data_IF_741067853468
#
_entry.id   IF_741067853468
#
_cell.length_a   1.000
_cell.length_b   1.000
_cell.length_c   1.000
_cell.angle_alpha   90.00
_cell.angle_beta   90.00
_cell.angle_gamma   90.00
#
_symmetry.space_group_name_H-M   'P 1'
#
loop_
_entity.id
_entity.type
_entity.pdbx_description
1 polymer ?
#
# COMPACT_ATOMS: atom_id res chain seq x y z
N UNK A 1 -14.11 -8.99 15.60
CA UNK A 1 -14.87 -9.96 13.86
C UNK A 1 -13.30 -10.61 14.02
N UNK A 2 -13.49 -12.02 14.88
CA UNK A 2 -12.38 -12.33 14.87
C UNK A 2 -11.42 -12.95 13.92
N UNK A 3 -10.66 -12.64 12.93
CA UNK A 3 -9.89 -13.27 11.62
C UNK A 3 -9.83 -15.06 11.72
N UNK A 4 -10.06 -15.92 10.68
CA UNK A 4 -10.33 -16.95 10.68
C UNK A 4 -8.85 -17.66 10.86
N UNK A 5 -8.49 -18.51 11.58
CA UNK A 5 -7.05 -19.46 11.57
C UNK A 5 -6.47 -19.70 10.36
N UNK A 6 -5.77 -18.91 9.69
CA UNK A 6 -5.16 -19.66 8.50
C UNK A 6 -4.16 -20.75 8.61
N UNK A 7 -4.24 -21.51 7.92
CA UNK A 7 -3.25 -23.30 7.62
C UNK A 7 -2.23 -22.64 7.43
N UNK A 8 -1.39 -23.53 8.59
CA UNK A 8 -0.01 -23.27 8.46
C UNK A 8 0.86 -23.67 7.25
N UNK A 9 0.32 -24.33 6.17
CA UNK A 9 0.78 -24.78 4.94
C UNK A 9 0.83 -23.28 4.34
N UNK A 10 -0.42 -22.65 4.47
CA UNK A 10 -0.84 -21.70 3.98
C UNK A 10 0.64 -20.69 3.69
N UNK A 11 0.33 -20.10 5.45
CA UNK A 11 1.47 -19.25 5.71
C UNK A 11 2.77 -19.79 5.38
N UNK A 12 3.30 -20.70 5.10
CA UNK A 12 4.81 -21.26 4.80
C UNK A 12 4.73 -20.95 3.27
N UNK A 13 4.15 -21.29 2.68
CA UNK A 13 4.20 -20.97 1.07
C UNK A 13 4.08 -19.48 0.92
N UNK A 14 3.09 -18.28 1.62
CA UNK A 14 3.23 -17.15 1.72
C UNK A 14 4.25 -16.43 1.58
N UNK A 15 5.01 -16.60 2.96
CA UNK A 15 6.64 -16.28 3.23
C UNK A 15 7.44 -16.93 1.98
N UNK A 16 7.53 -18.05 1.94
CA UNK A 16 8.70 -18.30 0.67
C UNK A 16 8.43 -17.69 -0.94
N UNK A 17 6.71 -17.54 -0.67
CA UNK A 17 6.67 -16.50 -2.17
C UNK A 17 6.87 -15.36 -2.00
N UNK A 18 6.61 -14.69 -1.00
CA UNK A 18 7.07 -13.36 -0.79
C UNK A 18 8.65 -12.72 -1.04
N UNK A 19 9.35 -14.14 -0.72
CA UNK A 19 11.33 -14.29 0.06
C UNK A 19 11.51 -14.31 -2.08
N UNK A 20 11.00 -14.99 -2.76
CA UNK A 20 10.74 -15.33 -4.21
C UNK A 20 11.13 -13.99 -4.95
N UNK A 21 9.41 -13.28 -4.51
CA UNK A 21 9.39 -12.05 -5.38
C UNK A 21 10.39 -10.81 -5.42
N UNK A 22 10.40 -10.73 -3.53
CA UNK A 22 11.55 -10.17 -2.98
C UNK A 22 13.06 -10.02 -3.87
N UNK A 23 13.45 -11.42 -3.98
CA UNK A 23 14.68 -11.83 -4.68
C UNK A 23 14.88 -11.38 -5.81
N UNK A 24 14.10 -11.56 -6.75
CA UNK A 24 13.63 -10.93 -8.26
C UNK A 24 13.78 -10.11 -8.71
N UNK A 25 13.01 -9.24 -7.38
CA UNK A 25 13.05 -7.42 -7.55
C UNK A 25 14.18 -7.10 -7.33
N UNK A 26 14.94 -7.33 -6.07
CA UNK A 26 16.50 -7.17 -6.12
C UNK A 26 17.44 -7.45 -6.67
N UNK A 27 17.57 -8.43 -7.60
CA UNK A 27 17.97 -8.66 -8.96
C UNK A 27 17.75 -7.90 -10.28
N UNK A 28 16.14 -7.47 -10.54
CA UNK A 28 16.21 -6.26 -11.53
C UNK A 28 16.45 -5.07 -11.19
N UNK A 29 16.31 -4.84 -10.05
CA UNK A 29 17.06 -3.58 -9.55
C UNK A 29 18.14 -3.32 -9.32
N UNK A 30 19.35 -4.48 -8.91
CA UNK A 30 20.52 -4.49 -9.19
C UNK A 30 21.60 -4.55 -10.35
N UNK A 31 20.75 -5.07 -11.26
CA UNK A 31 20.80 -4.99 -13.12
C UNK A 31 20.52 -3.23 -13.49
N UNK A 32 19.56 -2.28 -12.52
CA UNK A 32 19.51 -1.12 -12.80
C UNK A 32 18.58 -1.01 -14.32
N UNK A 33 17.89 -2.48 -14.23
CA UNK A 33 16.66 -2.55 -15.37
C UNK A 33 15.40 -1.69 -15.08
N UNK A 34 15.10 -1.08 -13.94
CA UNK A 34 13.98 -0.34 -13.34
C UNK A 34 15.08 0.45 -12.80
N UNK A 35 14.35 1.53 -12.71
CA UNK A 35 13.83 2.61 -11.47
C UNK A 35 13.54 2.24 -9.59
N UNK A 36 14.00 2.91 -9.23
CA UNK A 36 14.23 1.69 -7.60
C UNK A 36 12.73 2.06 -7.03
N UNK A 37 11.93 3.05 -7.45
CA UNK A 37 10.80 3.48 -6.83
C UNK A 37 9.90 2.54 -7.85
N UNK A 38 9.87 2.63 -9.29
CA UNK A 38 9.05 1.20 -9.96
C UNK A 38 8.97 0.01 -9.68
N UNK A 39 10.27 -0.39 -9.45
CA UNK A 39 10.81 -1.49 -9.09
C UNK A 39 9.63 -1.87 -7.54
N UNK A 40 10.10 -1.20 -6.70
CA UNK A 40 9.46 -1.74 -5.53
C UNK A 40 7.92 -1.41 -5.93
N UNK A 41 7.31 -0.57 -5.91
CA UNK A 41 5.80 -0.78 -6.59
C UNK A 41 5.77 -1.98 -7.84
N UNK A 42 6.73 -2.42 -8.13
CA UNK A 42 5.88 -3.33 -8.87
C UNK A 42 6.33 -5.01 -8.10
N UNK A 43 6.99 -4.89 -7.64
CA UNK A 43 6.99 -6.02 -6.30
C UNK A 43 6.30 -6.56 -5.35
N UNK A 44 5.62 -4.95 -4.66
CA UNK A 44 4.59 -4.67 -3.73
C UNK A 44 3.18 -5.67 -4.40
N UNK A 45 3.07 -5.09 -6.22
CA UNK A 45 1.80 -5.39 -6.98
C UNK A 45 2.21 -6.91 -7.46
N UNK A 46 2.96 -7.41 -7.13
CA UNK A 46 3.16 -8.71 -7.61
C UNK A 46 2.79 -9.94 -5.91
N UNK A 47 3.30 -9.12 -5.20
CA UNK A 47 3.02 -10.04 -3.91
C UNK A 47 1.49 -9.69 -3.85
N UNK A 48 0.96 -8.79 -3.40
CA UNK A 48 -0.53 -8.43 -3.35
C UNK A 48 -1.47 -9.48 -4.37
N UNK A 49 -0.90 -9.68 -5.39
CA UNK A 49 -1.62 -10.33 -6.71
C UNK A 49 -1.41 -12.07 -6.37
N UNK A 50 -0.14 -12.37 -5.93
CA UNK A 50 0.48 -13.79 -5.18
C UNK A 50 -0.44 -13.85 -4.32
N UNK A 51 -0.65 -13.07 -3.37
CA UNK A 51 -1.45 -13.67 -1.61
C UNK A 51 -2.70 -13.90 -2.12
N UNK A 52 -3.14 -13.23 -2.53
CA UNK A 52 -4.76 -12.70 -3.10
C UNK A 52 -5.16 -13.85 -4.04
N UNK A 53 -4.33 -14.73 -4.97
CA UNK A 53 -4.21 -16.09 -6.16
C UNK A 53 -4.10 -16.99 -4.75
N UNK A 54 -2.84 -17.02 -3.85
CA UNK A 54 -2.75 -18.08 -3.19
C UNK A 54 -4.13 -18.19 -1.97
N UNK A 55 -4.08 -17.36 -1.12
CA UNK A 55 -5.60 -17.39 -0.12
C UNK A 55 -6.83 -17.75 -1.27
N UNK A 56 -7.63 -17.68 -2.29
CA UNK A 56 -8.39 -17.65 -3.41
C UNK A 56 -8.07 -19.53 -3.36
N UNK A 57 -6.98 -19.73 -4.02
CA UNK A 57 -6.65 -20.82 -4.30
C UNK A 57 -7.04 -21.99 -3.50
N UNK A 58 -6.24 -22.04 -2.08
CA UNK A 58 -6.12 -22.41 -0.97
C UNK A 58 -7.35 -22.57 0.31
N UNK A 59 -8.12 -21.54 0.34
CA UNK A 59 -9.13 -21.26 1.51
C UNK A 59 -10.38 -21.28 0.73
N UNK A 60 -10.49 -21.19 -0.37
CA UNK A 60 -11.52 -20.52 -1.17
C UNK A 60 -12.55 -19.95 -0.82
N UNK A 61 -12.61 -18.72 0.45
CA UNK A 61 -12.66 -17.76 1.31
C UNK A 61 -11.98 -16.89 0.95
N UNK A 62 -12.45 -15.69 0.09
CA UNK A 62 -12.17 -14.58 0.63
C UNK A 62 -12.54 -13.96 1.62
N UNK A 63 -13.92 -14.22 2.40
CA UNK A 63 -14.16 -13.83 3.48
C UNK A 63 -13.27 -13.50 4.70
N UNK A 64 -12.28 -14.59 4.43
CA UNK A 64 -11.01 -14.65 5.43
C UNK A 64 -10.58 -13.67 5.27
N UNK A 65 -10.32 -12.63 4.80
CA UNK A 65 -9.66 -11.46 4.90
C UNK A 65 -10.59 -10.09 4.57
N UNK A 66 -11.84 -10.40 5.02
CA UNK A 66 -13.23 -9.48 5.16
C UNK A 66 -13.38 -8.93 3.49
N UNK A 67 -12.58 -9.48 2.39
CA UNK A 67 -13.10 -9.22 0.95
C UNK A 67 -14.22 -9.77 0.64
N UNK A 68 -15.44 -9.96 1.78
CA UNK A 68 -16.87 -10.19 1.56
C UNK A 68 -17.55 -9.11 0.48
N UNK A 69 -17.73 -9.59 -0.70
CA UNK A 69 -18.80 -8.48 -1.68
C UNK A 69 -19.21 -7.35 -0.96
N UNK A 70 -20.40 -7.84 0.15
CA UNK A 70 -20.80 -6.67 0.27
C UNK A 70 -20.10 -5.92 1.18
N UNK A 71 -19.10 -6.29 2.09
CA UNK A 71 -18.54 -5.36 3.20
C UNK A 71 -17.08 -4.83 2.33
N UNK A 72 -16.91 -4.69 1.42
CA UNK A 72 -16.02 -4.37 0.44
C UNK A 72 -16.50 -3.13 0.34
N UNK A 73 -17.78 -3.02 -0.19
CA UNK A 73 -18.45 -1.62 -0.86
C UNK A 73 -18.94 -0.80 -0.05
N UNK A 74 -19.03 -0.99 1.59
CA UNK A 74 -19.41 -0.48 2.53
C UNK A 74 -18.27 0.10 3.19
N UNK A 75 -16.98 -0.56 3.09
CA UNK A 75 -15.34 -0.44 3.76
C UNK A 75 -14.98 0.85 2.88
N UNK A 76 -15.41 0.73 1.19
CA UNK A 76 -14.82 1.96 0.50
C UNK A 76 -15.63 3.06 0.98
N UNK A 77 -16.67 2.92 1.41
CA UNK A 77 -17.64 4.68 1.47
C UNK A 77 -16.99 5.01 2.09
N UNK A 78 -17.28 3.66 3.58
CA UNK A 78 -16.74 4.77 4.83
C UNK A 78 -15.35 5.00 5.03
N UNK A 79 -14.50 3.90 4.18
CA UNK A 79 -12.83 4.67 4.20
C UNK A 79 -12.47 6.27 3.42
N UNK A 80 -13.52 6.64 2.37
CA UNK A 80 -13.70 7.55 1.61
C UNK A 80 -13.87 8.44 2.34
N UNK A 81 -15.52 8.62 3.30
CA UNK A 81 -15.41 9.77 3.98
C UNK A 81 -14.51 9.92 4.80
N UNK A 82 -14.09 9.21 5.54
CA UNK A 82 -12.93 9.12 6.74
C UNK A 82 -12.05 9.72 5.96
N UNK A 83 -11.28 9.44 4.63
CA UNK A 83 -9.94 10.08 4.19
C UNK A 83 -10.34 11.52 4.11
N UNK A 84 -11.34 11.76 3.34
CA UNK A 84 -11.92 12.90 2.91
C UNK A 84 -11.84 13.85 4.41
N UNK A 85 -12.73 13.64 5.46
CA UNK A 85 -12.94 14.07 6.58
C UNK A 85 -11.24 14.46 7.41
N UNK A 86 -10.60 13.72 7.43
CA UNK A 86 -9.70 13.44 7.90
C UNK A 86 -8.30 14.69 7.71
N UNK A 87 -8.58 14.42 6.03
CA UNK A 87 -8.01 15.50 5.26
C UNK A 87 -8.16 16.58 5.24
N UNK A 88 -9.56 16.97 4.90
CA UNK A 88 -9.96 18.29 5.78
C UNK A 88 -9.75 19.12 6.91
N UNK A 89 -9.80 17.94 7.71
CA UNK A 89 -9.13 18.56 9.18
C UNK A 89 -7.54 18.63 9.14
N UNK A 90 -7.20 18.16 8.57
CA UNK A 90 -5.08 18.30 8.57
C UNK A 90 -4.81 19.47 7.79
N UNK A 91 -5.71 19.37 6.59
CA UNK A 91 -5.52 20.89 5.32
C UNK A 91 -5.73 21.78 6.35
N UNK A 92 -6.85 21.66 7.17
CA UNK A 92 -7.34 23.66 8.11
C UNK A 92 -5.92 23.57 9.25
N UNK A 93 -5.45 21.80 9.76
CA UNK A 93 -4.37 22.72 10.79
C UNK A 93 -3.32 23.27 10.23
N UNK A 94 -2.67 22.76 9.09
CA UNK A 94 -1.24 23.28 8.19
C UNK A 94 -1.69 24.86 7.99
N UNK A 95 -3.48 24.87 7.11
CA UNK A 95 -3.56 26.70 6.99
C UNK A 95 -3.48 27.47 8.04
N UNK A 96 -4.03 27.07 9.24
CA UNK A 96 -3.68 27.58 10.63
C UNK A 96 -2.66 27.81 10.99
N UNK A 97 -1.46 26.87 10.74
CA UNK A 97 0.12 27.20 11.25
C UNK A 97 0.44 27.97 10.12
N UNK A 98 -0.19 28.05 8.84
CA UNK A 98 1.00 29.01 7.61
C UNK A 98 0.50 30.46 7.92
N UNK A 99 -1.01 30.68 8.24
CA UNK A 99 -1.36 32.18 8.61
C UNK A 99 -0.47 32.64 9.99
N UNK A 100 -0.18 31.43 10.68
CA UNK A 100 0.87 31.74 12.28
C UNK A 100 2.30 31.82 11.93
N UNK A 101 2.43 32.22 10.61
CA UNK A 101 3.86 32.28 10.10
C UNK A 101 4.65 31.11 10.24
N UNK A 102 4.45 29.79 10.42
CA UNK A 102 5.34 28.63 10.79
C UNK A 102 5.65 28.46 9.13
N UNK A 103 6.10 27.88 8.69
CA UNK A 103 6.75 27.40 7.50
C UNK A 103 6.39 25.92 7.36
N UNK A 104 5.05 25.76 6.80
CA UNK A 104 4.81 24.32 6.51
C UNK A 104 5.48 23.26 5.89
N UNK A 105 6.41 24.48 4.94
CA UNK A 105 7.27 23.27 4.09
C UNK A 105 8.60 22.20 4.95
N UNK A 106 9.14 23.05 5.81
CA UNK A 106 9.54 22.96 6.72
C UNK A 106 9.27 21.93 8.05
N UNK A 107 7.87 21.39 7.81
CA UNK A 107 7.24 20.64 9.12
C UNK A 107 7.75 18.78 8.03
N UNK A 108 7.94 19.45 6.93
CA UNK A 108 8.35 18.13 5.78
C UNK A 108 9.44 18.20 5.86
N UNK A 109 10.07 16.73 6.41
CA UNK A 109 11.65 16.46 5.98
C UNK A 109 11.93 15.93 4.62
N UNK A 110 11.02 15.59 3.84
CA UNK A 110 11.02 14.42 2.70
C UNK A 110 11.06 15.55 1.85
N UNK A 111 12.33 15.10 0.47
CA UNK A 111 12.67 15.70 -0.50
C UNK A 111 12.07 15.20 -1.38
N UNK A 112 10.53 15.93 -1.67
CA UNK A 112 9.49 15.20 -2.68
C UNK A 112 10.50 15.30 -3.99
N UNK A 113 10.23 14.96 -5.01
CA UNK A 113 10.61 14.48 -6.50
C UNK A 113 10.22 15.80 -7.20
N UNK A 114 11.23 16.39 -7.63
CA UNK A 114 11.27 17.88 -8.12
C UNK A 114 10.50 17.56 -9.85
N UNK A 115 10.63 16.20 -10.50
CA UNK A 115 9.77 15.61 -11.49
C UNK A 115 8.54 15.07 -11.54
N UNK A 116 7.47 15.67 -12.33
CA UNK A 116 6.23 15.44 -11.97
C UNK A 116 6.22 13.68 -12.09
N UNK A 117 6.49 13.52 -13.36
CA UNK A 117 6.61 12.16 -13.31
C UNK A 117 7.13 11.23 -12.62
N UNK A 118 8.36 11.22 -11.67
CA UNK A 118 8.93 11.07 -10.37
C UNK A 118 7.68 10.98 -9.35
N UNK A 119 7.26 12.54 -9.10
CA UNK A 119 5.65 12.67 -7.75
C UNK A 119 5.09 11.90 -8.09
N UNK A 120 4.62 11.47 -9.50
CA UNK A 120 3.32 10.60 -9.60
C UNK A 120 3.68 9.21 -9.13
N UNK A 121 4.83 8.97 -9.42
CA UNK A 121 5.11 7.21 -9.07
C UNK A 121 5.40 7.18 -7.66
N UNK A 122 6.02 8.37 -7.41
CA UNK A 122 6.01 8.53 -5.42
C UNK A 122 4.69 8.42 -4.85
N UNK A 123 3.80 8.86 -5.44
CA UNK A 123 2.43 9.31 -4.46
C UNK A 123 2.02 7.42 -5.00
N UNK A 124 1.55 7.16 -6.54
CA UNK A 124 1.04 5.77 -6.65
C UNK A 124 1.50 4.94 -5.46
N UNK A 125 3.07 4.90 -5.81
CA UNK A 125 3.59 3.53 -5.02
C UNK A 125 3.66 3.53 -3.28
N UNK A 126 3.76 4.72 -2.75
CA UNK A 126 3.98 5.30 -1.08
C UNK A 126 2.58 5.69 -0.74
N UNK A 127 1.38 5.86 -1.17
CA UNK A 127 0.10 6.60 -0.77
C UNK A 127 -0.57 5.14 -1.11
N UNK A 128 -0.58 4.11 -2.17
CA UNK A 128 -1.46 3.67 -2.60
C UNK A 128 -1.00 2.00 -2.31
N UNK A 129 -0.37 2.06 -2.98
CA UNK A 129 0.29 0.42 -3.09
C UNK A 129 0.98 -0.23 -2.12
N UNK A 130 1.56 0.83 -1.23
CA UNK A 130 2.33 0.15 -0.22
C UNK A 130 1.62 -0.04 0.74
N UNK A 131 0.81 0.85 1.79
CA UNK A 131 -0.50 0.41 2.37
C UNK A 131 -1.16 -0.36 2.12
N UNK A 132 -2.05 -0.88 1.08
CA UNK A 132 -2.45 -1.92 0.20
C UNK A 132 -1.59 -3.32 0.45
N UNK A 133 -0.35 -3.20 0.33
CA UNK A 133 0.18 -3.85 0.58
C UNK A 133 0.60 -4.76 2.02
N UNK A 134 0.67 -3.71 2.76
CA UNK A 134 0.88 -3.81 4.46
C UNK A 134 -0.39 -4.51 4.53
N UNK A 135 -1.89 -4.32 4.18
CA UNK A 135 -3.35 -4.59 4.91
C UNK A 135 -3.02 -6.30 4.32
N UNK A 136 -2.59 -6.59 3.33
CA UNK A 136 -2.94 -8.12 2.80
C UNK A 136 -2.23 -8.86 3.22
#
# INVERSE_FOLDING_TARGET
>A
MAANEIKLNTLIISILGIVAIELAARMLLSHNLLAPLTGVGLARLAEIIFLLALIKFKENRLSTIGLSSPQIYRGLNRGVIWAISFGAAAGAVLFISYLAGIKVTALFRMQLPSESNRLITFLLVGALIGPVAEEI
#
